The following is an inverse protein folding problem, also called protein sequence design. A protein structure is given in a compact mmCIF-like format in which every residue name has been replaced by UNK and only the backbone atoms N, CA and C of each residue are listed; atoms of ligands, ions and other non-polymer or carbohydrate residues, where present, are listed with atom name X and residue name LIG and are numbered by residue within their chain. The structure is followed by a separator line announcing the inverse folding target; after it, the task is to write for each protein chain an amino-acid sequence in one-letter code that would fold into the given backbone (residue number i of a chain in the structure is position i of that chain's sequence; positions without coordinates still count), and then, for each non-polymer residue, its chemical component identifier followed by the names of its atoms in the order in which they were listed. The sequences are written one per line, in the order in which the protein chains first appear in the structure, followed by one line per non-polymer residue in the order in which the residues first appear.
data_IF_055812985758
#
_entry.id   IF_055812985758
#
_cell.length_a   1.000
_cell.length_b   1.000
_cell.length_c   1.000
_cell.angle_alpha   90.00
_cell.angle_beta   90.00
_cell.angle_gamma   90.00
#
_symmetry.space_group_name_H-M   'P 1'
#
loop_
_entity.id
_entity.type
_entity.pdbx_description
1 polymer ?
#
# COMPACT_ATOMS: atom_id res chain seq x y z
N UNK A 1 -0.89 11.95 -5.40
CA UNK A 1 1.00 11.92 -4.99
C UNK A 1 1.57 13.37 -4.83
N UNK A 2 1.66 14.42 -5.52
CA UNK A 2 2.15 15.94 -6.05
C UNK A 2 1.88 16.39 -4.79
N UNK A 3 0.19 16.40 -3.74
CA UNK A 3 0.20 17.16 -2.50
C UNK A 3 1.31 16.60 -1.77
N UNK A 4 1.12 14.97 -1.67
CA UNK A 4 2.15 14.48 -0.30
C UNK A 4 3.82 14.65 -0.81
N UNK A 5 4.05 14.52 -1.70
CA UNK A 5 5.37 15.38 -2.20
C UNK A 5 5.83 16.99 -1.75
N UNK A 6 5.12 18.12 -2.01
CA UNK A 6 4.95 18.88 -1.85
C UNK A 6 5.11 19.41 0.02
N UNK A 7 3.90 18.36 0.57
CA UNK A 7 4.12 18.21 2.50
C UNK A 7 4.92 17.49 2.82
N UNK A 8 6.26 17.18 1.71
CA UNK A 8 7.62 16.69 2.76
C UNK A 8 7.58 15.00 2.85
N UNK A 9 6.49 14.58 2.30
CA UNK A 9 6.63 12.54 2.48
C UNK A 9 6.69 12.37 1.64
N UNK A 10 6.93 10.89 1.43
CA UNK A 10 7.45 9.83 1.13
C UNK A 10 6.40 8.88 0.34
N UNK A 11 5.58 9.03 -0.39
CA UNK A 11 4.25 8.29 -0.65
C UNK A 11 4.73 6.93 -1.22
N UNK A 12 4.81 5.83 -0.82
CA UNK A 12 5.28 4.45 -1.61
C UNK A 12 3.37 4.04 -2.41
N UNK A 13 3.32 3.60 -3.68
CA UNK A 13 2.47 3.23 -3.75
C UNK A 13 2.57 1.65 -4.77
N UNK A 14 2.04 0.56 -4.01
CA UNK A 14 2.34 -0.49 -4.96
C UNK A 14 1.88 -1.20 -6.05
N UNK A 15 0.99 -0.16 -6.58
CA UNK A 15 0.87 -0.16 -7.48
C UNK A 15 1.91 -0.04 -9.14
N UNK A 16 3.18 0.74 -8.34
CA UNK A 16 4.12 1.18 -9.35
C UNK A 16 4.97 -0.26 -9.26
N UNK A 17 5.15 -0.87 -8.09
CA UNK A 17 6.00 -2.03 -8.26
C UNK A 17 5.33 -3.48 -9.14
N UNK A 18 3.64 -3.26 -9.60
CA UNK A 18 3.01 -4.57 -10.15
C UNK A 18 3.71 -4.38 -11.53
N UNK A 19 4.10 -3.56 -12.08
CA UNK A 19 4.61 -3.83 -13.07
C UNK A 19 5.68 -4.16 -13.66
N UNK A 20 6.24 -4.78 -12.24
CA UNK A 20 6.99 -6.07 -12.48
C UNK A 20 6.30 -7.40 -13.26
N UNK A 21 4.71 -7.10 -12.40
CA UNK A 21 4.17 -8.63 -13.71
C UNK A 21 4.09 -8.71 -14.74
N UNK A 22 4.28 -7.55 -15.58
CA UNK A 22 3.93 -7.41 -17.15
C UNK A 22 5.62 -8.35 -17.54
N UNK A 23 6.70 -8.19 -16.72
CA UNK A 23 7.72 -8.57 -17.21
C UNK A 23 7.71 -10.16 -17.02
N UNK A 24 7.53 -10.58 -15.43
CA UNK A 24 7.15 -11.78 -14.73
C UNK A 24 6.48 -11.98 -13.52
N UNK A 25 5.32 -12.62 -14.00
CA UNK A 25 4.17 -12.66 -13.37
C UNK A 25 4.01 -13.12 -12.47
N UNK A 26 3.45 -12.92 -11.11
CA UNK A 26 3.10 -13.16 -9.86
C UNK A 26 1.72 -13.64 -9.36
N UNK A 27 1.83 -14.72 -8.41
CA UNK A 27 0.39 -14.61 -8.05
C UNK A 27 0.16 -13.91 -7.29
N UNK A 28 -1.02 -13.25 -6.97
CA UNK A 28 -1.75 -12.39 -6.19
C UNK A 28 -1.07 -11.91 -4.59
N UNK A 29 -1.51 -13.62 -3.87
CA UNK A 29 -0.63 -13.21 -2.61
C UNK A 29 0.67 -12.63 -2.71
N UNK A 30 1.58 -12.95 -3.50
CA UNK A 30 2.88 -12.57 -3.95
C UNK A 30 3.06 -10.92 -3.41
N UNK A 31 1.96 -10.31 -4.58
CA UNK A 31 2.09 -8.74 -4.27
C UNK A 31 1.40 -8.00 -3.43
N UNK A 32 0.60 -8.71 -2.52
CA UNK A 32 -0.51 -8.34 -1.52
C UNK A 32 1.00 -8.72 0.05
N UNK A 33 1.90 -9.95 -0.50
CA UNK A 33 3.29 -10.18 0.90
C UNK A 33 3.88 -8.71 0.73
N UNK A 34 4.15 -8.69 -0.36
CA UNK A 34 5.53 -7.63 -0.84
C UNK A 34 4.91 -6.39 0.07
N UNK A 35 3.49 -5.63 -0.31
CA UNK A 35 2.96 -4.69 0.25
C UNK A 35 2.98 -4.80 1.81
N UNK A 36 2.69 -5.70 2.35
CA UNK A 36 2.65 -5.92 3.85
C UNK A 36 4.12 -5.67 4.50
N UNK A 37 4.93 -6.14 3.83
CA UNK A 37 6.44 -5.58 4.27
C UNK A 37 6.18 -4.41 3.86
N UNK A 38 6.47 -3.82 2.85
CA UNK A 38 6.60 -2.28 2.72
C UNK A 38 5.73 -1.19 3.89
N UNK A 39 4.49 -1.89 4.48
CA UNK A 39 3.83 -1.20 5.73
C UNK A 39 4.35 -1.07 7.17
N UNK A 40 5.54 -2.22 7.22
CA UNK A 40 6.33 -2.26 8.41
C UNK A 40 7.10 -1.48 8.88
N UNK A 41 7.47 -0.21 7.57
CA UNK A 41 8.48 0.62 7.37
C UNK A 41 7.86 1.99 7.09
N UNK A 42 6.92 2.14 6.92
CA UNK A 42 5.60 3.28 6.82
C UNK A 42 5.64 3.86 8.11
N UNK A 43 5.19 4.87 7.98
CA UNK A 43 4.39 5.94 9.23
C UNK A 43 3.14 6.34 9.07
N UNK A 44 2.74 5.80 8.51
CA UNK A 44 1.34 5.86 7.92
C UNK A 44 0.83 5.70 7.03
N UNK A 45 -0.71 5.08 6.92
CA UNK A 45 -1.67 4.68 5.59
C UNK A 45 -2.46 5.57 5.23
N UNK A 46 -2.99 5.44 3.82
CA UNK A 46 -3.60 6.65 3.35
C UNK A 46 -4.78 5.51 2.43
N UNK A 47 -6.02 5.92 2.82
CA UNK A 47 -6.77 5.24 2.23
C UNK A 47 -7.55 5.81 1.02
N UNK A 48 -7.28 5.44 -0.42
CA UNK A 48 -7.71 5.88 -1.70
C UNK A 48 -9.34 5.90 -1.27
N UNK A 49 -10.10 7.22 -1.18
CA UNK A 49 -11.62 6.36 -1.52
C UNK A 49 -11.96 6.06 -2.58
N UNK A 50 -13.22 5.21 -2.61
CA UNK A 50 -13.89 4.31 -3.32
C UNK A 50 -12.81 3.05 -3.33
N UNK A 51 -12.25 2.85 -2.53
CA UNK A 51 -11.37 1.41 -2.32
C UNK A 51 -12.41 0.77 -1.28
N UNK A 52 -13.40 0.54 -1.07
CA UNK A 52 -13.94 -0.30 0.10
C UNK A 52 -14.46 -1.35 -0.59
N UNK A 53 -14.62 -2.07 -2.12
CA UNK A 53 -14.27 -3.31 -2.18
C UNK A 53 -13.15 -4.24 -2.64
N UNK A 54 -12.21 -3.15 -2.46
CA UNK A 54 -10.89 -3.79 -2.73
C UNK A 54 -10.18 -4.78 -1.57
N UNK A 55 -10.38 -5.73 -1.54
CA UNK A 55 -9.70 -7.25 -0.93
C UNK A 55 -8.65 -6.92 -0.45
N UNK A 56 -7.25 -5.59 -1.22
CA UNK A 56 -6.12 -6.17 -0.75
C UNK A 56 -5.94 -5.01 -0.30
N UNK A 57 -6.77 -3.89 -0.41
CA UNK A 57 -6.73 -2.80 0.58
C UNK A 57 -7.41 -2.92 1.93
N UNK A 58 -8.60 -3.86 1.84
CA UNK A 58 -9.25 -4.03 3.15
C UNK A 58 -7.93 -4.80 4.32
N UNK A 59 -7.56 -6.18 3.74
CA UNK A 59 -6.10 -6.64 4.51
C UNK A 59 -5.16 -5.64 4.75
N UNK A 60 -4.23 -4.81 3.82
CA UNK A 60 -3.55 -3.65 4.33
C UNK A 60 -3.99 -2.61 5.24
N UNK A 61 -5.21 -2.29 5.23
CA UNK A 61 -5.74 -1.06 6.53
C UNK A 61 -5.77 -2.22 7.58
N UNK A 62 -6.16 -3.26 7.50
CA UNK A 62 -5.93 -4.00 9.10
C UNK A 62 -5.08 -4.11 9.67
N UNK A 63 -3.71 -4.48 8.65
CA UNK A 63 -2.08 -4.25 9.06
C UNK A 63 -1.86 -3.25 9.83
N UNK A 64 -2.30 -2.35 8.99
CA UNK A 64 -1.66 -0.68 9.20
C UNK A 64 -2.47 -0.50 10.96
N UNK A 65 -3.59 -0.91 11.20
CA UNK A 65 -4.26 -0.71 12.44
C UNK A 65 -3.63 -1.79 13.59
N UNK A 66 -2.98 -3.16 13.07
CA UNK A 66 -2.07 -3.75 14.00
C UNK A 66 -0.86 -3.72 14.16
N UNK A 67 -0.71 -2.78 13.21
CA UNK A 67 1.02 -2.48 13.62
C UNK A 67 1.28 -0.77 13.91
N UNK A 68 -0.54 -0.34 14.55
CA UNK A 68 -0.44 0.93 15.09
C UNK A 68 0.00 1.95 14.33
N UNK A 69 -0.20 2.08 13.18
CA UNK A 69 0.36 3.53 12.14
C UNK A 69 -1.09 4.54 11.74
N UNK A 70 -0.88 5.39 11.60
CA UNK A 70 -1.61 6.55 11.32
C UNK A 70 -2.36 6.62 10.26
N UNK A 71 -3.91 5.95 10.33
CA UNK A 71 -4.49 6.34 8.83
C UNK A 71 -5.15 7.15 8.88
N UNK A 72 -5.43 7.37 7.51
CA UNK A 72 -6.11 8.80 7.00
C UNK A 72 -6.71 8.32 5.56
#
# INVERSE_FOLDING_TARGET
MSRFLEAGHYPYCPHLTHFWHLIYPHEWEKWLKLDLEYLKVCDAYFRIPGSENSKGANIEENEARRLGLKLF
#
